data_IF_585181055084
#
_entry.id   IF_585181055084
#
_cell.length_a   1.000
_cell.length_b   1.000
_cell.length_c   1.000
_cell.angle_alpha   90.00
_cell.angle_beta   90.00
_cell.angle_gamma   90.00
#
_symmetry.space_group_name_H-M   'P 1'
#
loop_
_entity.id
_entity.type
_entity.pdbx_description
1 polymer ?
#
# COMPACT_ATOMS: atom_id res chain seq x y z
N UNK A 1 -44.76 -7.82 -10.98
CA UNK A 1 -44.15 -9.09 -10.70
C UNK A 1 -42.92 -9.19 -11.03
N UNK A 2 -42.07 -8.10 -11.48
CA UNK A 2 -40.82 -7.83 -12.00
C UNK A 2 -39.97 -6.72 -11.51
N UNK A 3 -40.61 -6.01 -10.47
CA UNK A 3 -39.81 -4.38 -10.08
C UNK A 3 -38.98 -5.04 -9.28
N UNK A 4 -38.88 -6.01 -8.37
CA UNK A 4 -38.29 -5.90 -7.47
C UNK A 4 -36.84 -6.56 -7.38
N UNK A 5 -36.15 -7.51 -8.85
CA UNK A 5 -35.59 -8.07 -9.10
C UNK A 5 -33.90 -6.96 -9.65
N UNK A 6 -34.79 -5.95 -9.99
CA UNK A 6 -33.63 -4.44 -10.96
C UNK A 6 -33.01 -4.27 -9.69
N UNK A 7 -33.82 -3.57 -8.06
CA UNK A 7 -33.10 -3.46 -7.57
C UNK A 7 -32.51 -3.96 -6.52
N UNK A 8 -31.96 -5.12 -6.83
CA UNK A 8 -31.53 -6.08 -6.05
C UNK A 8 -29.80 -6.20 -7.06
N UNK A 9 -29.96 -5.97 -8.15
CA UNK A 9 -28.90 -6.22 -8.77
C UNK A 9 -27.56 -4.84 -8.67
N UNK A 10 -28.14 -3.69 -8.46
CA UNK A 10 -27.59 -2.27 -8.38
C UNK A 10 -26.82 -2.39 -6.89
N UNK A 11 -27.21 -2.96 -5.86
CA UNK A 11 -27.03 -3.02 -4.54
C UNK A 11 -25.56 -3.39 -4.49
N UNK A 12 -25.96 -5.29 -5.09
CA UNK A 12 -24.51 -5.90 -5.17
C UNK A 12 -23.28 -5.30 -5.86
N UNK A 13 -23.29 -4.73 -7.01
CA UNK A 13 -22.40 -3.88 -7.62
C UNK A 13 -21.78 -2.72 -6.92
N UNK A 14 -22.88 -2.20 -6.49
CA UNK A 14 -22.13 -0.95 -5.63
C UNK A 14 -21.95 -0.95 -3.95
N UNK A 15 -21.98 -2.37 -3.57
CA UNK A 15 -21.19 -2.74 -2.16
C UNK A 15 -19.90 -3.33 -2.41
N UNK A 16 -19.55 -4.11 -3.90
CA UNK A 16 -18.30 -4.15 -4.57
C UNK A 16 -17.22 -3.26 -4.70
N UNK A 17 -18.00 -2.64 -5.41
CA UNK A 17 -17.40 -0.77 -5.21
C UNK A 17 -16.95 -0.46 -3.59
N UNK A 18 -17.82 -0.01 -2.95
CA UNK A 18 -17.35 0.30 -1.47
C UNK A 18 -16.80 -0.60 -1.13
N UNK A 19 -16.05 -2.01 -1.46
CA UNK A 19 -15.26 -2.43 -0.49
C UNK A 19 -13.62 -2.05 -0.97
N UNK A 20 -13.87 -1.81 -2.21
CA UNK A 20 -12.42 -1.41 -2.64
C UNK A 20 -12.29 0.32 -2.54
N UNK A 21 -13.29 1.08 -2.39
CA UNK A 21 -12.82 2.27 -2.03
C UNK A 21 -12.77 3.03 -0.83
N UNK A 22 -13.42 2.67 0.39
CA UNK A 22 -12.72 3.87 1.75
C UNK A 22 -12.23 2.56 2.70
N UNK A 23 -11.60 2.03 3.15
CA UNK A 23 -10.54 2.26 4.78
C UNK A 23 -9.49 3.64 4.22
N UNK A 24 -9.77 4.44 3.97
CA UNK A 24 -8.90 5.51 4.54
C UNK A 24 -9.61 5.98 5.56
N UNK A 25 -9.44 4.90 7.16
CA UNK A 25 -9.62 5.45 8.60
C UNK A 25 -8.98 6.42 8.67
N UNK A 26 -9.08 7.82 8.75
CA UNK A 26 -8.55 8.81 9.50
C UNK A 26 -7.88 8.59 10.90
N UNK A 27 -6.73 8.50 10.88
CA UNK A 27 -6.15 7.73 11.96
C UNK A 27 -6.69 8.95 12.92
N UNK A 28 -6.95 8.48 14.05
CA UNK A 28 -7.06 9.17 14.97
C UNK A 28 -6.31 9.65 16.03
N UNK A 29 -5.17 8.63 15.79
CA UNK A 29 -4.08 9.03 16.44
C UNK A 29 -2.90 9.67 14.91
N UNK A 30 -2.65 11.26 15.58
CA UNK A 30 -1.47 11.76 14.69
C UNK A 30 -0.50 10.89 14.57
N UNK A 31 0.18 9.95 15.40
CA UNK A 31 1.26 9.37 15.28
C UNK A 31 1.01 7.59 15.52
N UNK A 32 1.59 7.60 13.90
CA UNK A 32 1.48 5.78 13.48
C UNK A 32 2.13 5.56 14.23
N UNK A 33 1.88 4.92 15.23
CA UNK A 33 3.27 3.84 16.44
C UNK A 33 2.93 2.15 15.32
N UNK A 34 2.10 2.42 14.06
CA UNK A 34 2.58 0.77 13.91
C UNK A 34 1.97 0.51 12.46
N UNK A 35 2.54 -0.73 11.19
CA UNK A 35 1.98 -0.49 10.35
C UNK A 35 2.39 0.68 9.36
N UNK A 36 2.96 0.10 7.72
CA UNK A 36 2.19 1.54 6.72
C UNK A 36 0.84 1.82 6.86
N UNK A 37 0.73 3.01 6.69
CA UNK A 37 -0.47 3.53 6.75
C UNK A 37 -0.96 4.57 5.47
N UNK A 38 -0.31 4.41 4.64
CA UNK A 38 0.38 5.29 3.29
C UNK A 38 1.63 6.55 3.38
N UNK A 39 1.55 6.88 1.76
CA UNK A 39 2.85 7.53 1.41
C UNK A 39 2.86 8.90 2.37
N UNK A 40 1.91 9.19 2.77
CA UNK A 40 1.82 10.79 3.75
C UNK A 40 2.05 10.82 4.86
N UNK A 41 1.95 9.81 5.40
CA UNK A 41 2.17 8.92 6.80
C UNK A 41 3.55 8.46 7.00
N UNK A 42 4.56 8.28 6.42
CA UNK A 42 5.71 7.78 5.82
C UNK A 42 7.13 8.90 5.81
N UNK A 43 7.59 9.39 6.76
CA UNK A 43 8.43 10.26 7.01
C UNK A 43 10.20 9.53 6.31
N UNK A 44 10.49 10.44 5.98
CA UNK A 44 12.19 10.75 6.48
C UNK A 44 12.65 9.51 6.13
N UNK A 45 12.94 8.94 4.57
CA UNK A 45 13.73 7.44 4.32
C UNK A 45 13.82 8.25 2.45
N UNK A 46 13.53 8.99 1.89
CA UNK A 46 13.70 9.35 0.64
C UNK A 46 14.51 8.32 -0.34
N UNK A 47 15.81 8.84 0.35
CA UNK A 47 17.02 8.55 -0.31
C UNK A 47 17.12 6.57 -0.11
N UNK A 48 16.61 6.19 1.09
CA UNK A 48 16.78 4.36 1.53
C UNK A 48 15.33 3.94 0.50
N UNK A 49 14.66 4.71 0.08
CA UNK A 49 13.67 3.87 -0.61
C UNK A 49 14.09 4.45 -2.00
N UNK A 50 14.64 5.05 -2.44
CA UNK A 50 15.34 5.52 -3.90
C UNK A 50 16.24 4.46 -4.38
N UNK A 51 17.29 4.24 -3.10
CA UNK A 51 18.38 3.29 -3.25
C UNK A 51 17.75 1.47 -3.64
N UNK A 52 16.70 1.37 -2.72
CA UNK A 52 16.23 -0.12 -3.01
C UNK A 52 14.89 -0.12 -4.28
N UNK A 53 14.53 0.81 -4.64
CA UNK A 53 13.47 1.31 -5.89
C UNK A 53 14.35 0.90 -7.34
N UNK A 54 15.66 2.11 -7.32
CA UNK A 54 16.94 1.40 -7.83
C UNK A 54 17.36 -0.46 -8.43
N UNK A 55 17.68 -0.62 -6.84
CA UNK A 55 18.51 -1.84 -6.50
C UNK A 55 17.23 -2.73 -7.67
N UNK A 56 16.16 -3.05 -6.86
CA UNK A 56 15.05 -3.39 -7.69
C UNK A 56 15.14 -3.71 -9.46
N UNK A 57 14.70 -1.99 -9.75
CA UNK A 57 15.16 -2.30 -11.51
C UNK A 57 16.12 -2.49 -11.55
N UNK A 58 16.79 -2.81 -11.20
CA UNK A 58 18.21 -3.21 -12.02
C UNK A 58 18.28 -4.72 -11.61
N UNK A 59 17.20 -5.31 -11.74
CA UNK A 59 17.73 -6.45 -10.64
C UNK A 59 18.50 -7.13 -9.94
N UNK A 60 18.62 -6.66 -8.78
CA UNK A 60 19.84 -6.95 -7.69
C UNK A 60 18.73 -7.51 -6.39
N UNK A 61 19.49 -8.21 -5.95
CA UNK A 61 19.17 -8.72 -4.43
C UNK A 61 19.87 -7.47 -3.18
N UNK A 62 18.64 -7.33 -2.49
CA UNK A 62 19.02 -6.24 -1.63
C UNK A 62 18.79 -7.05 -0.50
N UNK A 63 20.26 -6.44 1.05
CA UNK A 63 19.57 -7.10 1.94
C UNK A 63 19.30 -5.82 2.49
N UNK A 64 18.03 -5.59 3.78
CA UNK A 64 17.73 -4.68 4.63
C UNK A 64 18.40 -4.40 6.31
N UNK A 65 19.50 -3.66 6.26
CA UNK A 65 19.99 -3.99 7.70
C UNK A 65 19.59 -2.93 8.50
N UNK A 66 19.16 -3.09 9.52
CA UNK A 66 19.20 -1.71 10.67
C UNK A 66 18.65 -2.38 11.64
N UNK A 67 19.04 -0.82 12.83
CA UNK A 67 18.51 -1.19 14.14
C UNK A 67 17.01 -1.59 14.70
N UNK A 68 16.53 -2.19 15.81
CA UNK A 68 15.44 -2.68 16.32
C UNK A 68 14.28 -1.23 16.05
N UNK A 69 12.97 -1.71 15.31
CA UNK A 69 11.92 -0.47 15.01
C UNK A 69 12.41 0.69 14.55
N UNK A 70 13.32 0.62 13.82
CA UNK A 70 13.28 1.57 12.32
C UNK A 70 12.20 1.90 11.63
N UNK A 71 11.70 0.40 11.14
CA UNK A 71 10.44 0.53 10.44
C UNK A 71 10.59 0.03 9.25
N UNK A 72 11.38 -1.18 8.56
CA UNK A 72 12.01 -1.84 7.97
C UNK A 72 10.93 -2.23 6.89
N UNK A 73 9.72 -2.62 7.88
CA UNK A 73 8.71 -3.62 6.93
C UNK A 73 7.82 -2.59 6.10
N UNK A 74 7.49 -1.06 6.89
CA UNK A 74 7.62 0.49 6.23
C UNK A 74 7.78 0.60 5.17
N UNK A 75 9.40 0.57 5.09
CA UNK A 75 10.32 1.06 4.13
C UNK A 75 9.99 0.03 2.56
N UNK A 76 9.86 -1.16 2.95
CA UNK A 76 9.48 -2.18 2.19
C UNK A 76 7.85 -1.69 1.57
N UNK A 77 7.18 -1.28 1.97
CA UNK A 77 5.71 -1.02 1.95
C UNK A 77 5.47 0.05 1.09
N UNK A 78 6.05 0.92 1.44
CA UNK A 78 6.37 2.11 0.61
C UNK A 78 7.28 2.85 -0.24
N UNK A 79 8.07 1.41 -0.86
CA UNK A 79 8.74 0.96 -1.88
C UNK A 79 7.69 0.68 -2.86
N UNK A 80 7.02 -0.60 -2.39
CA UNK A 80 6.42 -1.18 -3.37
C UNK A 80 4.79 0.07 -3.87
N UNK A 81 4.48 0.82 -2.83
CA UNK A 81 3.40 1.53 -3.44
C UNK A 81 4.41 2.74 -4.32
N UNK A 82 5.40 3.33 -4.05
CA UNK A 82 6.02 4.27 -5.34
C UNK A 82 6.13 3.25 -6.71
N UNK A 83 6.47 1.67 -6.76
CA UNK A 83 6.32 0.95 -7.85
C UNK A 83 5.30 1.00 -8.68
N UNK A 84 4.23 0.28 -7.93
CA UNK A 84 2.67 0.38 -8.27
C UNK A 84 2.44 1.73 -8.91
N UNK A 85 2.55 3.02 -8.50
CA UNK A 85 2.29 3.94 -8.99
C UNK A 85 2.95 4.45 -10.35
N UNK A 86 4.08 4.16 -10.36
CA UNK A 86 5.50 4.75 -11.41
C UNK A 86 4.72 3.20 -12.63
N UNK A 87 4.67 2.13 -12.17
CA UNK A 87 4.87 0.70 -13.01
C UNK A 87 3.67 -0.10 -12.97
N UNK A 88 2.51 0.18 -13.41
CA UNK A 88 1.31 -0.41 -12.94
C UNK A 88 1.40 -1.90 -13.72
N UNK A 89 2.17 -2.24 -14.52
CA UNK A 89 2.93 -3.71 -14.87
C UNK A 89 3.24 -4.82 -13.79
N UNK A 90 4.30 -3.74 -13.02
CA UNK A 90 4.67 -4.56 -12.28
C UNK A 90 3.72 -5.02 -10.85
N UNK A 91 4.06 -6.30 -10.44
CA UNK A 91 3.27 -6.65 -9.20
C UNK A 91 4.15 -7.35 -8.13
N UNK A 92 4.47 -6.49 -7.18
CA UNK A 92 5.33 -6.54 -5.94
C UNK A 92 4.65 -7.63 -4.47
N UNK A 93 5.14 -8.74 -4.00
CA UNK A 93 4.88 -9.14 -3.56
C UNK A 93 5.53 -9.27 -2.25
N UNK A 94 4.87 -9.23 -1.05
CA UNK A 94 5.55 -10.02 0.56
C UNK A 94 4.91 -10.80 1.51
N UNK A 95 6.16 -11.80 1.26
CA UNK A 95 5.96 -13.23 2.31
C UNK A 95 6.47 -12.73 3.60
N UNK A 96 5.62 -12.72 4.46
CA UNK A 96 5.87 -12.82 5.68
C UNK A 96 5.73 -14.25 6.86
#
# INVERSE_FOLDING_TARGET
MLISWYSQINAVTLNSIKYVTQNMERLNNPFVIYGYKGADYFCDRQKETESITRALHNERNVALISPRRIGKTGLIHHAFAQIAQTQPDIRCFYMG
#
